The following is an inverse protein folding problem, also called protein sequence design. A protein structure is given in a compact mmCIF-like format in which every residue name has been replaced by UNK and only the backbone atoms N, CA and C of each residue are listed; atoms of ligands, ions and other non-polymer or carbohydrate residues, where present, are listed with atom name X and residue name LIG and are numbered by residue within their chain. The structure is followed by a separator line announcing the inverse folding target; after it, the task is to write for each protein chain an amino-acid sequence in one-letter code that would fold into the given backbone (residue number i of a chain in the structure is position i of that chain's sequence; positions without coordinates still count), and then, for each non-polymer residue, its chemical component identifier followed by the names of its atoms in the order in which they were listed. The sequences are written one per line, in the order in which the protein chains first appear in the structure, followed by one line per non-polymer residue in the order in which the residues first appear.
data_IF_649413604038
#
_entry.id   IF_649413604038
#
_cell.length_a   1.000
_cell.length_b   1.000
_cell.length_c   1.000
_cell.angle_alpha   90.00
_cell.angle_beta   90.00
_cell.angle_gamma   90.00
#
_symmetry.space_group_name_H-M   'P 1'
#
loop_
_entity.id
_entity.type
_entity.pdbx_description
1 polymer ?
#
# COMPACT_ATOMS: atom_id res chain seq x y z
N UNK A 1 -43.78 -52.35 7.53
CA UNK A 1 -43.88 -50.66 7.51
C UNK A 1 -42.89 -50.21 8.74
N UNK A 2 -42.48 -50.87 9.76
CA UNK A 2 -41.52 -50.46 10.58
C UNK A 2 -40.18 -50.68 10.53
N UNK A 3 -40.24 -52.46 9.38
CA UNK A 3 -38.74 -52.57 9.30
C UNK A 3 -37.95 -51.48 8.34
N UNK A 4 -38.81 -50.62 7.55
CA UNK A 4 -38.33 -49.93 6.32
C UNK A 4 -37.86 -48.83 6.82
N UNK A 5 -38.58 -48.13 7.67
CA UNK A 5 -38.60 -46.84 8.92
C UNK A 5 -37.15 -46.95 9.44
N UNK A 6 -36.53 -48.41 10.18
CA UNK A 6 -35.72 -48.31 10.83
C UNK A 6 -34.62 -48.25 10.41
N UNK A 7 -34.49 -48.93 8.61
CA UNK A 7 -33.18 -48.77 7.56
C UNK A 7 -33.04 -47.99 7.46
N UNK A 8 -34.24 -46.77 7.04
CA UNK A 8 -34.39 -45.36 6.49
C UNK A 8 -33.37 -44.17 7.64
N UNK A 9 -33.84 -44.52 8.99
CA UNK A 9 -33.30 -44.05 9.52
C UNK A 9 -31.93 -44.42 10.06
N UNK A 10 -31.54 -45.95 9.45
CA UNK A 10 -29.95 -45.62 9.88
C UNK A 10 -29.18 -45.55 8.68
N UNK A 11 -29.66 -45.23 7.52
CA UNK A 11 -28.99 -44.67 6.40
C UNK A 11 -29.16 -43.14 6.07
N UNK A 12 -30.09 -42.16 7.21
CA UNK A 12 -30.01 -41.23 7.14
C UNK A 12 -29.19 -40.90 8.59
N UNK A 13 -28.79 -41.63 9.36
CA UNK A 13 -27.72 -41.38 10.50
C UNK A 13 -26.38 -41.99 9.86
N UNK A 14 -26.14 -42.81 9.23
CA UNK A 14 -25.09 -42.69 8.58
C UNK A 14 -24.11 -41.89 7.51
N UNK A 15 -25.41 -41.01 6.55
CA UNK A 15 -25.17 -40.15 5.59
C UNK A 15 -25.09 -38.57 6.83
N UNK A 16 -25.79 -38.40 8.22
CA UNK A 16 -25.10 -37.00 8.72
C UNK A 16 -23.45 -37.88 9.51
N UNK A 17 -23.05 -38.97 9.44
CA UNK A 17 -21.71 -39.26 10.25
C UNK A 17 -21.19 -38.70 9.01
N UNK A 18 -21.06 -39.47 7.76
CA UNK A 18 -20.14 -39.10 6.90
C UNK A 18 -20.38 -37.93 7.17
N UNK A 19 -20.98 -36.81 6.41
CA UNK A 19 -20.90 -36.05 6.28
C UNK A 19 -20.73 -35.13 7.17
N UNK A 20 -20.77 -35.23 8.21
CA UNK A 20 -20.43 -34.70 9.85
C UNK A 20 -18.62 -34.69 9.71
N UNK A 21 -18.46 -35.91 9.77
CA UNK A 21 -17.44 -36.75 9.59
C UNK A 21 -16.26 -36.01 8.69
N UNK A 22 -16.80 -35.73 7.26
CA UNK A 22 -16.35 -34.45 6.32
C UNK A 22 -16.16 -32.95 6.37
N UNK A 23 -17.38 -32.63 6.76
CA UNK A 23 -16.84 -31.38 7.93
C UNK A 23 -16.20 -31.26 8.74
N UNK A 24 -15.84 -31.94 9.55
CA UNK A 24 -14.91 -32.10 10.80
C UNK A 24 -13.26 -32.08 10.19
N UNK A 25 -13.10 -32.99 9.18
CA UNK A 25 -11.73 -33.13 8.25
C UNK A 25 -11.74 -31.42 7.57
N UNK A 26 -12.66 -30.90 7.10
CA UNK A 26 -12.25 -29.25 6.16
C UNK A 26 -11.95 -28.66 7.60
N UNK A 27 -12.19 -28.61 8.69
CA UNK A 27 -12.29 -28.01 9.86
C UNK A 27 -10.95 -28.23 10.55
N UNK A 28 -10.55 -29.30 10.25
CA UNK A 28 -9.16 -29.77 11.04
C UNK A 28 -7.58 -28.87 9.87
N UNK A 29 -8.01 -29.18 8.67
CA UNK A 29 -7.46 -28.42 7.71
C UNK A 29 -7.24 -26.84 8.19
N UNK A 30 -8.52 -26.07 8.10
CA UNK A 30 -8.25 -24.68 8.55
C UNK A 30 -7.89 -24.14 10.21
N UNK A 31 -8.00 -24.80 10.61
CA UNK A 31 -7.50 -24.76 12.04
C UNK A 31 -5.98 -24.91 12.02
N UNK A 32 -5.48 -25.85 11.27
CA UNK A 32 -3.97 -26.27 10.64
C UNK A 32 -3.10 -25.16 10.17
N UNK A 33 -4.48 -24.38 9.21
CA UNK A 33 -3.24 -22.85 8.34
C UNK A 33 -3.85 -22.00 9.42
N UNK A 34 -4.51 -21.61 10.04
CA UNK A 34 -4.84 -20.58 11.22
C UNK A 34 -4.03 -20.45 12.17
N UNK A 35 -3.50 -21.95 12.53
CA UNK A 35 -2.15 -21.73 13.79
C UNK A 35 -1.13 -21.01 13.17
N UNK A 36 -1.06 -21.97 11.47
CA UNK A 36 0.61 -21.72 10.85
C UNK A 36 0.58 -19.95 10.83
N UNK A 37 -0.39 -19.64 10.17
CA UNK A 37 -0.54 -18.00 10.09
C UNK A 37 -0.79 -17.38 11.16
N UNK A 38 -1.35 -18.04 12.61
CA UNK A 38 -0.38 -17.12 13.69
C UNK A 38 0.40 -16.89 14.01
N UNK A 39 1.14 -18.38 13.95
CA UNK A 39 2.68 -18.35 14.13
C UNK A 39 3.42 -17.97 13.26
N UNK A 40 3.31 -17.20 12.01
CA UNK A 40 3.58 -16.36 10.87
C UNK A 40 3.51 -15.32 11.23
N UNK A 41 2.47 -14.53 11.62
CA UNK A 41 1.77 -13.15 12.12
C UNK A 41 2.73 -13.07 13.77
N UNK A 42 2.56 -14.00 14.34
CA UNK A 42 3.95 -13.23 15.42
C UNK A 42 5.15 -13.16 15.46
N UNK A 43 5.82 -14.39 14.16
CA UNK A 43 6.73 -14.21 13.74
C UNK A 43 7.00 -12.70 13.46
N UNK A 44 6.37 -12.57 12.41
CA UNK A 44 6.35 -10.85 11.67
C UNK A 44 6.05 -9.87 12.64
N UNK A 45 5.24 -10.12 13.80
CA UNK A 45 5.42 -8.80 14.86
C UNK A 45 6.53 -8.81 15.62
N UNK A 46 7.05 -9.89 15.97
CA UNK A 46 8.35 -9.94 16.74
C UNK A 46 9.55 -8.90 15.58
N UNK A 47 9.57 -9.28 13.92
CA UNK A 47 10.41 -9.05 13.44
C UNK A 47 10.20 -7.00 13.20
N UNK A 48 8.76 -7.34 13.13
CA UNK A 48 8.12 -5.55 13.15
C UNK A 48 8.98 -5.09 14.41
N UNK A 49 8.73 -5.55 15.20
CA UNK A 49 8.66 -4.93 16.81
C UNK A 49 10.58 -5.02 16.85
N UNK A 50 11.16 -5.51 16.32
CA UNK A 50 12.74 -5.61 16.26
C UNK A 50 13.32 -4.70 15.62
N UNK A 51 12.77 -4.52 14.42
CA UNK A 51 12.78 -3.27 13.19
C UNK A 51 12.08 -2.01 14.18
N UNK A 52 11.10 -1.85 14.65
CA UNK A 52 10.57 -0.72 15.33
C UNK A 52 11.70 -0.55 16.44
N UNK A 53 12.29 -1.17 17.50
CA UNK A 53 13.14 -0.52 18.22
C UNK A 53 14.53 -0.60 17.46
N UNK A 54 15.19 -1.12 16.51
CA UNK A 54 15.94 -0.33 15.07
C UNK A 54 15.40 1.07 14.90
N UNK A 55 13.83 1.35 14.96
CA UNK A 55 13.68 2.90 14.83
C UNK A 55 13.88 3.67 15.38
N UNK A 56 13.68 3.10 16.85
CA UNK A 56 13.25 3.88 17.68
C UNK A 56 14.54 4.38 18.44
N UNK A 57 15.79 3.44 18.21
CA UNK A 57 17.78 3.29 17.76
C UNK A 57 17.95 4.61 17.04
N UNK A 58 17.61 4.91 15.63
CA UNK A 58 17.51 5.48 14.98
C UNK A 58 17.11 6.96 14.82
N UNK A 59 15.70 6.94 15.68
CA UNK A 59 15.51 8.36 16.07
C UNK A 59 16.62 8.70 17.83
N UNK A 60 16.87 8.15 18.19
CA UNK A 60 18.06 8.45 19.19
C UNK A 60 19.14 9.42 18.66
N UNK A 61 19.52 8.85 17.47
CA UNK A 61 20.79 8.80 16.43
C UNK A 61 20.27 10.28 15.61
N UNK A 62 19.69 10.09 15.18
CA UNK A 62 19.20 11.50 14.34
C UNK A 62 18.71 12.56 15.20
N UNK A 63 18.23 12.50 16.54
CA UNK A 63 18.08 13.45 17.11
C UNK A 63 19.18 14.61 17.57
N UNK A 64 19.80 13.92 17.35
CA UNK A 64 21.96 14.38 17.80
C UNK A 64 22.50 15.14 16.30
N UNK A 65 22.13 15.43 15.00
CA UNK A 65 21.91 15.56 14.37
C UNK A 65 21.05 16.57 13.54
N UNK A 66 20.06 16.57 14.14
CA UNK A 66 19.03 18.03 14.10
C UNK A 66 19.04 18.98 15.09
N UNK A 67 20.50 19.24 15.43
CA UNK A 67 20.71 20.65 16.00
C UNK A 67 21.94 21.07 14.77
N UNK A 68 22.16 20.99 14.17
CA UNK A 68 23.13 21.76 13.17
C UNK A 68 22.14 22.00 11.55
N UNK A 69 21.93 22.66 10.98
CA UNK A 69 20.80 22.56 9.58
C UNK A 69 19.89 23.29 9.54
N UNK A 70 19.07 24.30 11.28
CA UNK A 70 18.65 25.45 10.44
C UNK A 70 18.85 26.53 10.39
N UNK A 71 19.44 26.46 8.92
CA UNK A 71 19.95 27.41 8.45
C UNK A 71 18.47 27.74 7.77
N UNK A 72 17.74 28.59 7.81
CA UNK A 72 16.91 29.02 6.93
C UNK A 72 17.78 29.62 5.33
N UNK A 73 18.03 28.75 4.69
CA UNK A 73 18.54 28.92 3.42
C UNK A 73 17.72 29.08 2.15
N UNK A 74 17.17 29.95 1.94
CA UNK A 74 15.76 30.53 0.73
C UNK A 74 17.33 29.64 -0.07
N UNK A 75 16.83 28.74 -0.68
CA UNK A 75 17.10 27.92 -2.32
C UNK A 75 16.28 28.17 -3.14
N UNK A 76 16.65 28.86 -4.14
CA UNK A 76 15.89 29.29 -5.69
C UNK A 76 14.84 27.71 -6.26
N UNK A 77 14.84 26.96 -5.18
CA UNK A 77 13.32 25.99 -5.71
C UNK A 77 11.67 26.31 -4.48
N UNK A 78 11.03 26.87 -5.55
CA UNK A 78 10.03 27.83 -5.13
C UNK A 78 9.18 26.99 -4.13
N UNK A 79 9.30 25.76 -2.90
CA UNK A 79 8.75 25.09 -2.00
C UNK A 79 8.98 24.72 -0.88
N UNK A 80 8.37 24.87 0.07
CA UNK A 80 8.60 24.47 1.52
C UNK A 80 9.14 22.84 1.35
N UNK A 81 10.08 22.94 2.13
CA UNK A 81 10.40 21.69 2.46
C UNK A 81 9.45 20.94 3.93
N UNK A 82 9.02 19.48 3.21
CA UNK A 82 8.03 18.97 3.71
C UNK A 82 7.63 17.67 3.02
N UNK A 83 6.15 16.94 3.32
CA UNK A 83 6.02 15.68 3.01
C UNK A 83 4.27 16.31 2.00
N UNK A 84 4.01 16.55 1.14
CA UNK A 84 2.34 16.45 0.92
C UNK A 84 1.74 15.77 -0.11
N UNK A 85 0.49 15.48 0.00
CA UNK A 85 -0.25 14.58 -0.27
C UNK A 85 -1.49 15.70 -1.75
N UNK A 86 -1.21 15.01 -2.81
CA UNK A 86 -2.38 15.31 -3.79
C UNK A 86 -2.73 14.42 -4.08
N UNK A 87 -4.15 14.68 -5.54
CA UNK A 87 -4.89 13.50 -5.87
C UNK A 87 -5.34 14.39 -7.21
N UNK A 88 -5.43 13.64 -7.98
CA UNK A 88 -5.96 13.83 -9.73
C UNK A 88 -6.27 12.97 -10.03
N UNK A 89 -7.01 12.75 -11.25
CA UNK A 89 -8.02 12.02 -12.08
C UNK A 89 -7.10 11.41 -13.01
N UNK A 90 -7.40 10.25 -12.80
CA UNK A 90 -6.69 8.48 -13.19
C UNK A 90 -7.69 8.05 -14.83
N UNK A 91 -7.70 7.18 -15.46
CA UNK A 91 -8.22 6.63 -15.67
C UNK A 91 -9.66 5.54 -15.38
N UNK A 92 -9.67 4.63 -14.60
CA UNK A 92 -10.13 4.16 -13.78
C UNK A 92 -10.98 5.02 -12.55
N UNK A 93 -10.34 5.90 -11.68
CA UNK A 93 -10.09 6.78 -11.13
C UNK A 93 -9.59 7.61 -10.35
N UNK A 94 -9.97 8.01 -9.04
CA UNK A 94 -8.89 8.77 -8.39
C UNK A 94 -7.89 8.39 -8.17
N UNK A 95 -6.72 9.03 -7.70
CA UNK A 95 -5.01 8.54 -7.85
C UNK A 95 -4.98 9.28 -7.07
N UNK A 96 -3.91 9.22 -5.82
CA UNK A 96 -3.33 9.95 -4.34
C UNK A 96 -1.81 9.74 -4.45
N UNK A 97 -1.27 10.63 -4.59
CA UNK A 97 0.15 10.81 -4.59
C UNK A 97 0.84 11.60 -2.98
N UNK A 98 1.85 10.75 -2.69
CA UNK A 98 2.64 12.03 -1.57
C UNK A 98 4.38 12.25 -1.93
N UNK A 99 4.25 13.71 -2.08
CA UNK A 99 5.57 14.16 -2.69
C UNK A 99 6.41 14.74 -1.53
N UNK A 100 7.67 14.15 -1.67
CA UNK A 100 8.75 15.09 -0.56
C UNK A 100 9.64 15.63 -1.04
N UNK A 101 9.66 16.67 -0.54
CA UNK A 101 10.56 18.35 -0.55
C UNK A 101 11.76 18.25 0.24
N UNK A 102 12.95 18.42 -0.24
CA UNK A 102 13.90 18.61 0.73
C UNK A 102 15.34 19.48 0.23
N UNK A 103 15.20 21.01 0.93
CA UNK A 103 16.02 22.06 0.78
C UNK A 103 15.45 22.76 -1.18
N UNK A 104 14.00 22.67 -0.92
CA UNK A 104 13.45 23.11 -1.71
C UNK A 104 13.15 22.70 -3.61
N UNK A 105 13.74 21.31 -3.30
CA UNK A 105 13.60 20.01 -4.62
C UNK A 105 12.59 19.13 -4.13
N UNK A 106 12.26 18.32 -4.72
CA UNK A 106 11.51 17.25 -4.84
C UNK A 106 12.12 16.06 -5.22
N UNK A 107 12.49 15.18 -3.96
CA UNK A 107 13.29 14.16 -3.97
C UNK A 107 12.79 13.14 -3.76
N UNK A 108 11.03 12.74 -3.65
CA UNK A 108 10.56 11.34 -3.92
C UNK A 108 8.62 11.84 -3.90
N UNK A 109 8.21 10.84 -4.68
CA UNK A 109 6.90 10.98 -5.20
C UNK A 109 6.97 9.42 -5.20
N UNK A 110 5.47 8.74 -4.29
CA UNK A 110 5.09 8.18 -4.08
C UNK A 110 3.90 7.50 -4.10
N UNK A 111 2.96 6.56 -5.13
CA UNK A 111 1.42 6.25 -4.99
C UNK A 111 0.88 5.97 -4.21
N UNK A 112 -0.11 6.65 -3.45
CA UNK A 112 -0.69 6.09 -2.40
C UNK A 112 -1.89 5.74 -2.25
N UNK A 113 -2.84 5.56 -3.08
CA UNK A 113 -3.75 5.21 -3.88
C UNK A 113 -4.60 5.13 -4.96
N UNK A 114 -4.73 4.37 -5.72
CA UNK A 114 -5.40 4.15 -7.26
C UNK A 114 -6.04 2.98 -7.21
N UNK A 115 -6.73 2.77 -6.34
CA UNK A 115 -7.46 1.26 -6.33
C UNK A 115 -8.58 0.95 -7.50
N UNK A 116 -8.77 2.35 -8.45
CA UNK A 116 -9.78 1.87 -9.72
C UNK A 116 -9.03 1.84 -10.91
N UNK A 117 -7.21 2.43 -10.68
CA UNK A 117 -6.63 1.98 -12.00
C UNK A 117 -6.20 0.54 -12.19
N UNK A 118 -6.51 0.30 -13.58
CA UNK A 118 -5.77 -1.12 -14.20
C UNK A 118 -3.74 -1.20 -13.65
N UNK A 119 -3.87 -2.23 -13.06
CA UNK A 119 -2.57 -2.02 -12.51
C UNK A 119 -1.41 -2.35 -13.25
N UNK A 120 -1.55 -2.75 -14.95
CA UNK A 120 -0.79 -2.46 -15.91
C UNK A 120 -0.40 -1.20 -16.52
N UNK A 121 -1.36 -0.39 -16.70
CA UNK A 121 -1.62 0.84 -17.26
C UNK A 121 -0.82 1.74 -15.98
N UNK A 122 -1.36 1.61 -14.93
CA UNK A 122 -0.76 2.48 -13.63
C UNK A 122 0.85 2.25 -13.91
N UNK A 123 1.15 0.93 -13.47
CA UNK A 123 2.63 0.77 -13.50
C UNK A 123 3.35 1.46 -14.91
N UNK A 124 3.09 1.25 -15.91
CA UNK A 124 3.40 2.11 -16.82
C UNK A 124 3.46 3.72 -17.00
N UNK A 125 1.91 4.13 -16.55
CA UNK A 125 2.17 5.74 -15.87
C UNK A 125 3.03 6.31 -14.94
N UNK A 126 3.11 5.36 -13.94
CA UNK A 126 4.12 5.39 -12.40
C UNK A 126 5.78 6.07 -13.45
N UNK A 127 5.85 5.76 -14.43
CA UNK A 127 7.46 6.07 -15.37
C UNK A 127 7.45 7.35 -15.30
N UNK A 128 6.03 7.96 -15.60
CA UNK A 128 6.20 9.56 -15.32
C UNK A 128 7.20 10.50 -14.15
N UNK A 129 7.23 9.57 -13.06
CA UNK A 129 7.65 9.90 -12.01
C UNK A 129 9.23 10.37 -11.93
N UNK A 130 9.83 9.54 -12.32
CA UNK A 130 11.58 9.51 -12.72
C UNK A 130 11.59 11.23 -13.28
N UNK A 131 10.70 11.49 -14.87
CA UNK A 131 10.72 13.09 -15.32
C UNK A 131 10.74 13.57 -14.41
N UNK A 132 9.70 13.93 -13.65
CA UNK A 132 9.17 14.71 -12.94
C UNK A 132 9.77 15.49 -11.92
N UNK A 133 10.66 14.00 -11.28
CA UNK A 133 11.87 14.02 -10.00
C UNK A 133 13.14 14.92 -11.06
N UNK A 134 13.55 14.61 -12.31
CA UNK A 134 14.38 15.07 -13.12
C UNK A 134 14.54 16.42 -13.24
N UNK A 135 13.23 16.86 -14.08
CA UNK A 135 12.70 18.53 -14.58
C UNK A 135 12.13 18.99 -13.47
N UNK A 136 12.14 18.56 -11.96
CA UNK A 136 11.59 18.94 -10.81
C UNK A 136 10.49 20.06 -11.42
N UNK A 137 9.41 19.71 -11.89
CA UNK A 137 8.49 20.14 -12.62
C UNK A 137 7.34 19.33 -12.81
N UNK A 138 5.69 19.33 -12.56
CA UNK A 138 4.89 18.58 -12.87
C UNK A 138 4.00 18.47 -14.28
N UNK A 139 5.03 19.70 -15.11
CA UNK A 139 4.66 19.99 -16.61
C UNK A 139 5.64 19.19 -17.53
N UNK A 140 5.24 17.46 -17.37
CA UNK A 140 5.97 16.70 -18.35
C UNK A 140 5.32 15.83 -19.36
N UNK A 141 5.87 15.24 -19.74
CA UNK A 141 4.73 14.18 -20.84
C UNK A 141 4.17 13.08 -20.44
N UNK A 142 3.47 12.97 -21.15
CA UNK A 142 2.56 11.72 -20.33
C UNK A 142 3.19 10.73 -21.25
N UNK A 143 2.98 9.20 -20.43
CA UNK A 143 3.75 7.66 -20.87
C UNK A 143 2.78 7.03 -22.12
N UNK A 144 2.69 6.71 -23.32
CA UNK A 144 2.23 6.38 -24.33
C UNK A 144 1.35 5.16 -24.00
N UNK A 145 0.04 5.30 -24.21
CA UNK A 145 -0.64 4.15 -23.84
C UNK A 145 -1.28 3.94 -22.04
N UNK A 146 -0.30 4.59 -21.42
CA UNK A 146 -0.93 5.28 -19.99
C UNK A 146 -1.19 6.82 -19.69
N UNK A 147 -1.90 7.53 -21.35
CA UNK A 147 -2.01 8.65 -21.16
C UNK A 147 -2.87 9.33 -19.97
N UNK A 148 -4.11 8.70 -19.42
CA UNK A 148 -5.28 9.14 -18.83
C UNK A 148 -4.62 8.94 -17.55
N UNK A 149 -3.85 7.78 -17.25
CA UNK A 149 -3.21 7.54 -15.48
C UNK A 149 -2.04 8.21 -15.34
N UNK A 150 -1.58 8.52 -16.33
CA UNK A 150 -0.16 9.67 -16.45
C UNK A 150 -0.31 10.90 -16.09
N UNK A 151 -1.77 11.53 -16.87
CA UNK A 151 -2.54 12.45 -16.27
C UNK A 151 -2.57 12.62 -15.04
N UNK A 152 -3.26 12.01 -14.32
CA UNK A 152 -3.64 11.79 -13.10
C UNK A 152 -2.67 11.46 -12.25
N UNK A 153 -1.76 10.73 -12.19
CA UNK A 153 -0.71 11.04 -11.34
C UNK A 153 0.09 12.50 -11.44
N UNK A 154 0.07 13.20 -12.67
CA UNK A 154 0.55 15.09 -12.88
C UNK A 154 -0.16 15.22 -12.13
N UNK A 155 -1.79 15.70 -12.19
CA UNK A 155 -2.38 16.20 -11.73
C UNK A 155 -2.33 16.28 -10.13
N UNK A 156 -2.41 14.87 -9.44
CA UNK A 156 -1.99 14.97 -8.06
C UNK A 156 -0.78 15.52 -7.66
N UNK A 157 0.46 15.28 -8.30
CA UNK A 157 1.98 15.49 -7.76
C UNK A 157 1.35 17.49 -7.97
N UNK A 158 0.72 18.43 -8.99
CA UNK A 158 0.80 19.51 -9.35
C UNK A 158 -0.40 19.81 -7.76
N UNK A 159 -1.18 19.23 -7.22
CA UNK A 159 -1.71 19.21 -6.30
C UNK A 159 -1.03 19.75 -4.98
N UNK A 160 -0.16 18.66 -5.09
CA UNK A 160 0.90 18.09 -3.80
C UNK A 160 2.00 19.77 -3.63
N UNK A 161 2.60 19.92 -4.93
CA UNK A 161 3.67 21.04 -5.16
C UNK A 161 2.66 22.67 -4.67
N UNK A 162 1.32 22.53 -5.22
CA UNK A 162 0.74 23.96 -4.54
C UNK A 162 0.26 24.31 -3.05
N UNK A 163 0.36 23.09 -2.32
CA UNK A 163 0.13 22.76 -0.76
C UNK A 163 1.78 23.09 -0.26
N UNK A 164 2.71 23.39 -1.00
CA UNK A 164 4.15 23.35 -0.65
C UNK A 164 4.45 24.54 -0.87
N UNK A 165 3.97 25.66 -1.36
CA UNK A 165 4.13 27.20 -1.83
C UNK A 165 4.19 27.86 -0.70
#
# INVERSE_FOLDING_TARGET
MKKFWIKMCSLVLLLFLIGGYNTVLAMREQRDEIARLTAELEGSKMTVSALKEQQAKKTENTAAEALKGADAKNTDGGWKDGTYEGEGQGFGGKVVVEVTIESGEITCIEVKEAQKEDSAYLEMAKDIIEDIVDAQSADVDTISGATFSSTGIREAVTQALEKAE
#
